data_IF_822410333317
#
_entry.id   IF_822410333317
#
_cell.length_a   1.000
_cell.length_b   1.000
_cell.length_c   1.000
_cell.angle_alpha   90.00
_cell.angle_beta   90.00
_cell.angle_gamma   90.00
#
_symmetry.space_group_name_H-M   'P 1'
#
loop_
_entity.id
_entity.type
_entity.pdbx_description
1 polymer ?
#
# COMPACT_ATOMS: atom_id res chain seq x y z
N UNK A 1 2.12 9.51 10.88
CA UNK A 1 3.18 10.40 10.21
C UNK A 1 3.65 9.35 9.12
N UNK A 2 4.09 8.44 9.28
CA UNK A 2 5.25 7.83 8.28
C UNK A 2 4.44 7.91 6.57
N UNK A 3 3.22 7.59 7.08
CA UNK A 3 2.63 7.29 5.43
C UNK A 3 2.45 8.78 4.48
N UNK A 4 2.02 10.26 5.69
CA UNK A 4 2.31 11.07 4.51
C UNK A 4 3.76 11.32 4.67
N UNK A 5 4.64 11.48 5.35
CA UNK A 5 6.01 11.26 4.83
C UNK A 5 6.33 10.38 3.29
N UNK A 6 5.26 9.40 3.25
CA UNK A 6 5.74 8.30 1.83
C UNK A 6 5.05 9.04 1.08
N UNK A 7 3.79 9.45 1.43
CA UNK A 7 3.57 10.43 0.03
C UNK A 7 4.45 11.35 -0.75
N UNK A 8 4.92 11.78 0.50
CA UNK A 8 6.05 13.64 0.18
C UNK A 8 6.58 12.92 -0.86
N UNK A 9 7.43 11.93 -0.51
CA UNK A 9 8.69 11.10 -1.48
C UNK A 9 8.32 10.80 -2.47
N UNK A 10 7.16 10.26 -2.62
CA UNK A 10 7.39 9.65 -4.33
C UNK A 10 6.11 11.08 -4.72
N UNK A 11 6.26 11.85 -4.88
CA UNK A 11 6.08 13.54 -5.26
C UNK A 11 4.28 12.71 -6.16
N UNK A 12 3.87 11.96 -5.29
CA UNK A 12 2.42 11.60 -5.58
C UNK A 12 1.65 12.82 -5.78
N UNK A 13 0.96 13.07 -6.50
CA UNK A 13 0.12 14.94 -7.03
C UNK A 13 -1.18 14.36 -7.26
N UNK A 14 -1.89 13.41 -7.47
CA UNK A 14 -3.46 13.04 -7.76
C UNK A 14 -4.01 11.57 -6.88
N UNK A 15 -5.35 11.37 -7.61
CA UNK A 15 -6.03 10.20 -6.98
C UNK A 15 -6.81 9.65 -8.30
N UNK A 16 -6.94 8.42 -7.96
CA UNK A 16 -6.23 6.86 -6.66
C UNK A 16 -4.33 6.77 -7.53
N UNK A 17 -3.88 6.62 -6.08
CA UNK A 17 -3.04 6.73 -6.31
C UNK A 17 -2.22 5.11 -6.99
N UNK A 18 -1.29 5.19 -7.52
CA UNK A 18 -0.99 4.08 -8.45
C UNK A 18 0.26 2.86 -7.48
N UNK A 19 0.02 2.23 -6.86
CA UNK A 19 0.89 1.86 -6.25
C UNK A 19 2.19 0.75 -6.76
N UNK A 20 1.84 0.39 -7.90
CA UNK A 20 2.47 -0.51 -8.90
C UNK A 20 3.36 0.15 -9.39
N UNK A 21 2.85 1.67 -9.81
CA UNK A 21 4.13 2.68 -10.07
C UNK A 21 5.33 2.79 -8.98
N UNK A 22 4.72 2.44 -8.08
CA UNK A 22 5.79 3.71 -6.83
C UNK A 22 6.71 2.37 -6.67
N UNK A 23 6.50 0.88 -6.69
CA UNK A 23 7.66 -0.16 -6.18
C UNK A 23 8.99 0.15 -7.40
N UNK A 24 8.48 0.36 -8.75
CA UNK A 24 10.06 0.42 -9.55
C UNK A 24 10.80 1.61 -9.65
N UNK A 25 9.94 2.90 -9.13
CA UNK A 25 10.52 3.92 -8.84
C UNK A 25 11.38 4.00 -7.39
N UNK A 26 11.26 2.94 -6.52
CA UNK A 26 11.96 2.55 -5.63
C UNK A 26 13.21 1.91 -5.61
N UNK A 27 13.44 1.72 -6.88
CA UNK A 27 14.19 0.39 -7.21
C UNK A 27 13.74 -1.03 -6.90
N UNK A 28 12.46 -1.47 -6.21
CA UNK A 28 12.23 -2.69 -6.13
C UNK A 28 11.62 -3.36 -7.35
N UNK A 29 11.39 -4.46 -7.22
CA UNK A 29 11.18 -5.67 -8.75
C UNK A 29 9.25 -6.00 -8.39
N UNK A 30 8.84 -5.43 -9.35
CA UNK A 30 7.19 -5.85 -8.95
C UNK A 30 7.34 -7.13 -10.06
N UNK A 31 6.44 -8.21 -9.51
CA UNK A 31 6.12 -9.10 -10.04
C UNK A 31 4.43 -9.25 -10.52
N UNK A 32 3.93 -9.61 -11.89
CA UNK A 32 2.23 -10.63 -11.21
C UNK A 32 2.73 -12.44 -10.88
N UNK A 33 1.48 -12.78 -10.50
CA UNK A 33 1.52 -13.93 -10.25
C UNK A 33 2.13 -14.77 -11.44
N UNK A 34 1.50 -14.61 -12.40
CA UNK A 34 1.37 -15.03 -13.79
C UNK A 34 3.42 -14.87 -13.74
N UNK A 35 4.01 -14.08 -14.24
CA UNK A 35 5.92 -13.72 -14.13
C UNK A 35 6.14 -14.08 -12.92
N UNK A 36 6.05 -14.55 -12.15
CA UNK A 36 6.81 -14.68 -10.78
C UNK A 36 6.68 -16.75 -11.00
N UNK A 37 5.73 -16.76 -10.97
CA UNK A 37 5.05 -18.14 -11.02
C UNK A 37 6.23 -19.15 -12.62
N UNK A 38 6.14 -18.22 -13.46
CA UNK A 38 6.85 -18.74 -14.55
C UNK A 38 8.31 -18.76 -14.54
N UNK A 39 8.93 -17.54 -13.33
CA UNK A 39 10.44 -17.52 -13.13
C UNK A 39 11.25 -18.37 -12.36
N UNK A 40 10.20 -18.99 -10.94
CA UNK A 40 10.03 -19.82 -10.42
C UNK A 40 10.48 -21.21 -10.95
N UNK A 41 9.45 -21.03 -11.62
CA UNK A 41 9.57 -22.79 -12.41
C UNK A 41 8.22 -23.59 -11.95
N UNK A 42 6.90 -22.76 -11.59
CA UNK A 42 6.03 -23.08 -10.42
C UNK A 42 4.73 -22.44 -11.25
N UNK A 43 3.61 -23.09 -10.84
CA UNK A 43 2.37 -22.27 -11.18
C UNK A 43 1.73 -21.72 -9.96
N UNK A 44 1.04 -21.02 -10.40
CA UNK A 44 0.03 -19.76 -9.15
C UNK A 44 -0.56 -20.60 -8.58
N UNK A 45 -0.92 -21.55 -8.37
CA UNK A 45 -1.68 -22.47 -7.49
C UNK A 45 -0.34 -22.82 -6.06
N UNK A 46 0.66 -22.92 -6.54
CA UNK A 46 1.61 -23.23 -5.58
C UNK A 46 1.97 -21.54 -5.02
N UNK A 47 2.13 -19.92 -5.57
CA UNK A 47 2.07 -19.22 -5.05
C UNK A 47 0.64 -19.26 -3.76
N UNK A 48 0.04 -19.24 -4.37
CA UNK A 48 -1.28 -19.03 -3.59
C UNK A 48 -1.29 -20.09 -2.05
N UNK A 49 -0.69 -21.13 -2.01
CA UNK A 49 -0.47 -22.13 -1.35
C UNK A 49 0.65 -21.62 -0.38
N UNK A 50 1.61 -21.18 -0.87
CA UNK A 50 3.09 -21.48 -0.09
C UNK A 50 3.23 -20.30 0.40
N UNK A 51 2.72 -19.03 -0.55
CA UNK A 51 3.29 -17.30 0.03
C UNK A 51 1.78 -16.50 0.93
N UNK A 52 0.81 -16.39 -0.37
CA UNK A 52 -0.40 -15.78 -0.04
C UNK A 52 -1.49 -15.79 -1.18
N UNK A 53 -2.51 -15.49 -0.77
CA UNK A 53 -3.36 -15.95 -2.31
C UNK A 53 -3.65 -14.31 -3.01
N UNK A 54 -2.88 -13.18 -2.32
CA UNK A 54 -3.54 -11.94 -2.90
C UNK A 54 -1.81 -11.37 -3.18
N UNK A 55 -1.38 -10.75 -2.36
CA UNK A 55 0.34 -10.83 -2.55
C UNK A 55 1.28 -11.13 -1.73
N UNK A 56 2.60 -11.10 -1.98
CA UNK A 56 3.50 -10.61 -0.93
C UNK A 56 4.64 -10.25 -1.20
N UNK A 57 5.43 -9.49 -0.01
CA UNK A 57 6.81 -9.09 -0.14
C UNK A 57 8.00 -10.02 -0.01
N UNK A 58 8.89 -10.02 -0.15
CA UNK A 58 10.23 -10.34 0.10
C UNK A 58 11.59 -9.46 -0.15
N UNK A 59 12.37 -10.49 0.60
CA UNK A 59 13.65 -9.41 0.20
C UNK A 59 14.54 -10.50 -0.25
N UNK A 60 14.60 -10.47 -1.98
CA UNK A 60 15.80 -10.86 -2.77
C UNK A 60 17.34 -10.72 -2.72
N UNK A 61 18.26 -11.73 -1.87
CA UNK A 61 19.54 -11.50 -1.55
C UNK A 61 20.24 -11.24 -3.01
N UNK A 62 19.93 -12.55 -4.02
CA UNK A 62 20.55 -12.35 -5.20
C UNK A 62 20.21 -10.80 -5.80
N UNK A 63 19.08 -10.03 -5.89
CA UNK A 63 18.74 -9.00 -6.09
C UNK A 63 19.32 -7.77 -5.92
N UNK A 64 19.65 -8.24 -4.04
CA UNK A 64 19.80 -7.24 -3.30
C UNK A 64 18.63 -5.69 -3.18
N UNK A 65 17.24 -6.36 -3.24
CA UNK A 65 15.87 -5.49 -3.31
C UNK A 65 15.21 -6.21 -2.80
N UNK A 66 13.97 -5.22 -3.08
CA UNK A 66 12.76 -5.84 -2.27
C UNK A 66 11.68 -6.80 -3.56
N UNK A 67 11.32 -7.47 -3.73
CA UNK A 67 10.47 -8.28 -4.51
C UNK A 67 9.17 -7.97 -3.85
N UNK A 68 8.21 -7.79 -4.52
CA UNK A 68 6.22 -7.68 -4.73
C UNK A 68 5.77 -7.96 -5.58
N UNK A 69 5.35 -9.07 -4.75
CA UNK A 69 4.47 -9.89 -5.82
C UNK A 69 2.71 -10.03 -5.58
N UNK A 70 2.31 -9.81 -6.95
CA UNK A 70 0.32 -9.55 -7.02
C UNK A 70 -0.06 -10.83 -7.67
N UNK A 71 -1.36 -10.87 -7.39
CA UNK A 71 -2.14 -12.06 -8.07
C UNK A 71 -3.11 -11.17 -8.86
N UNK A 72 -2.45 -11.12 -10.35
CA UNK A 72 -3.19 -10.38 -11.51
C UNK A 72 -4.01 -10.71 -12.05
N UNK A 73 -4.84 -11.76 -11.62
CA UNK A 73 -6.50 -12.40 -11.93
C UNK A 73 -7.23 -12.13 -10.78
N UNK A 74 -6.96 -10.76 -9.86
CA UNK A 74 -8.03 -9.91 -9.12
C UNK A 74 -8.08 -8.55 -9.57
N UNK A 75 -9.24 -8.38 -9.08
CA UNK A 75 -9.88 -6.85 -9.28
C UNK A 75 -9.08 -5.59 -9.21
N UNK A 76 -8.88 -4.97 -9.77
CA UNK A 76 -7.65 -3.65 -9.86
C UNK A 76 -7.52 -2.47 -8.56
N UNK A 77 -8.93 -2.89 -8.01
CA UNK A 77 -9.07 -2.28 -6.92
C UNK A 77 -8.19 -2.85 -5.63
N UNK A 78 -8.54 -4.48 -5.90
CA UNK A 78 -8.18 -5.31 -5.29
C UNK A 78 -6.37 -5.16 -5.34
N UNK A 79 -6.02 -5.09 -6.42
CA UNK A 79 -4.28 -5.15 -6.91
C UNK A 79 -3.73 -3.83 -6.04
N UNK A 80 -4.54 -2.71 -6.46
CA UNK A 80 -4.18 -1.90 -5.92
C UNK A 80 -3.79 -1.62 -4.49
N UNK A 81 -4.87 -2.44 -3.56
CA UNK A 81 -4.71 -2.63 -2.23
C UNK A 81 -3.65 -3.37 -1.71
N UNK A 82 -3.49 -4.53 -2.44
CA UNK A 82 -2.25 -5.32 -2.11
C UNK A 82 -0.98 -5.19 -2.45
N UNK A 83 -0.82 -4.23 -3.18
CA UNK A 83 0.27 -3.91 -3.45
C UNK A 83 1.08 -2.55 -2.46
N UNK A 84 -0.32 -1.66 -2.24
CA UNK A 84 0.17 -1.35 -1.08
C UNK A 84 0.12 -1.41 0.42
N UNK A 85 -0.20 -2.43 0.65
CA UNK A 85 -0.35 -3.37 2.16
C UNK A 85 1.04 -4.09 2.10
N UNK A 86 1.97 -4.36 0.69
CA UNK A 86 3.11 -4.89 0.58
C UNK A 86 4.36 -3.92 0.40
N UNK A 87 3.94 -3.00 -0.06
CA UNK A 87 4.43 -1.51 0.47
C UNK A 87 4.78 -1.02 1.50
N UNK A 88 3.94 -1.17 2.35
CA UNK A 88 3.77 -1.04 4.12
C UNK A 88 4.71 -2.14 4.95
N UNK A 89 4.78 -3.25 4.46
CA UNK A 89 5.72 -3.93 5.25
C UNK A 89 7.21 -3.75 5.30
N UNK A 90 7.29 -3.25 3.92
CA UNK A 90 8.52 -2.80 3.51
C UNK A 90 8.85 -1.71 4.41
N UNK A 91 7.95 -0.32 4.46
CA UNK A 91 8.04 0.95 4.82
C UNK A 91 8.55 0.66 6.56
N UNK A 92 7.66 -0.41 6.83
CA UNK A 92 7.54 -0.32 8.37
C UNK A 92 8.47 -1.41 9.21
N UNK A 93 9.33 -1.60 7.92
CA UNK A 93 10.82 -2.96 8.31
C UNK A 93 10.02 -4.18 8.52
N UNK A 94 8.76 -5.16 8.32
CA UNK A 94 8.93 -6.32 8.59
C UNK A 94 9.15 -6.81 7.75
N UNK A 95 9.91 -6.82 6.46
CA UNK A 95 10.56 -7.03 5.64
C UNK A 95 12.29 -6.41 5.68
N UNK A 96 13.08 -7.35 5.73
CA UNK A 96 14.14 -6.56 5.40
C UNK A 96 15.24 -7.75 5.15
N UNK A 97 16.40 -7.48 5.18
CA UNK A 97 17.78 -8.82 4.37
C UNK A 97 17.74 -9.67 5.58
N UNK A 98 17.59 -8.89 7.09
CA UNK A 98 17.70 -10.10 8.05
C UNK A 98 16.33 -10.97 8.59
N UNK A 99 15.60 -10.43 8.51
CA UNK A 99 13.86 -11.19 7.71
C UNK A 99 13.84 -11.09 6.81
N UNK A 100 13.93 -11.92 5.56
CA UNK A 100 13.67 -11.70 4.13
C UNK A 100 12.25 -12.26 4.08
N UNK A 101 11.29 -12.58 4.76
CA UNK A 101 10.11 -12.58 4.53
C UNK A 101 9.18 -13.26 5.99
N UNK A 102 8.20 -12.46 5.99
CA UNK A 102 7.36 -12.54 6.67
C UNK A 102 6.80 -13.82 7.08
N UNK A 103 7.14 -14.77 8.07
CA UNK A 103 6.09 -16.30 8.31
C UNK A 103 4.75 -16.25 8.43
N UNK A 104 4.20 -16.90 7.49
CA UNK A 104 2.41 -17.06 7.72
C UNK A 104 2.08 -17.06 8.75
N UNK A 105 2.19 -17.66 9.84
CA UNK A 105 1.64 -18.05 11.37
C UNK A 105 2.48 -17.73 12.30
N UNK A 106 2.16 -16.70 12.79
CA UNK A 106 2.65 -16.24 14.24
C UNK A 106 2.28 -14.48 15.03
N UNK A 107 1.97 -15.46 16.00
CA UNK A 107 1.41 -13.95 16.71
C UNK A 107 1.49 -12.50 16.85
N UNK A 108 2.65 -12.62 16.44
CA UNK A 108 3.17 -11.27 16.30
C UNK A 108 3.12 -10.91 14.69
N UNK A 109 2.74 -11.53 14.11
CA UNK A 109 2.24 -11.11 12.34
C UNK A 109 1.33 -10.38 12.32
N UNK A 110 -0.27 -10.71 13.09
CA UNK A 110 -1.33 -10.20 13.39
C UNK A 110 -0.75 -8.12 13.22
N UNK A 111 -0.01 -7.92 14.39
CA UNK A 111 0.44 -6.47 14.27
C UNK A 111 1.00 -6.01 13.35
N UNK A 112 1.85 -6.76 12.75
CA UNK A 112 2.17 -6.30 11.05
C UNK A 112 1.67 -6.28 10.58
N UNK A 113 0.29 -6.94 10.10
CA UNK A 113 -0.56 -7.18 9.20
C UNK A 113 -1.45 -6.00 9.40
N UNK A 114 -1.90 -5.44 10.63
CA UNK A 114 -2.48 -4.19 10.81
C UNK A 114 -2.04 -3.20 10.56
N UNK A 115 -0.44 -2.86 10.79
CA UNK A 115 -0.07 -2.18 10.58
C UNK A 115 0.46 -1.39 8.98
N UNK A 116 0.29 -2.55 8.59
CA UNK A 116 0.27 -2.48 6.54
C UNK A 116 -0.80 -2.16 6.40
N UNK A 117 -1.74 -2.53 6.87
CA UNK A 117 -3.06 -2.21 6.22
C UNK A 117 -3.54 -0.65 6.81
N UNK A 118 -3.07 -0.51 8.11
CA UNK A 118 -3.15 0.84 8.18
C UNK A 118 -2.38 2.02 7.44
N UNK A 119 -1.10 1.46 6.97
CA UNK A 119 -0.54 2.35 6.37
C UNK A 119 -0.72 2.42 4.50
N UNK A 120 -1.58 1.04 4.34
CA UNK A 120 -2.28 1.37 2.93
C UNK A 120 -3.24 2.03 2.87
N UNK A 121 -3.75 1.78 3.58
CA UNK A 121 -5.30 2.83 3.95
C UNK A 121 -4.64 4.66 3.81
N UNK A 122 -3.57 4.84 4.41
CA UNK A 122 -3.37 6.48 4.75
C UNK A 122 -2.40 6.76 3.79
N UNK A 123 -2.11 5.90 2.77
CA UNK A 123 -1.63 5.88 1.43
C UNK A 123 -2.54 6.01 0.37
N UNK A 124 -3.77 5.43 0.46
CA UNK A 124 -4.27 5.41 -0.76
C UNK A 124 -5.22 6.62 -0.51
N UNK A 125 -5.59 6.78 0.68
CA UNK A 125 -6.66 7.24 1.35
C UNK A 125 -6.18 8.68 1.98
N UNK A 126 -5.38 9.50 1.42
CA UNK A 126 -4.88 10.59 2.33
C UNK A 126 -5.98 11.52 2.87
N UNK A 127 -6.09 11.51 4.28
CA UNK A 127 -7.25 12.39 4.94
C UNK A 127 -7.58 13.48 4.60
N UNK A 128 -6.10 14.70 4.57
CA UNK A 128 -6.43 15.66 4.34
C UNK A 128 -6.74 16.05 2.91
N UNK A 129 -6.52 15.46 1.81
CA UNK A 129 -6.66 15.67 0.38
C UNK A 129 -8.08 15.44 0.35
N UNK A 130 -8.54 14.12 0.92
CA UNK A 130 -9.99 13.80 1.18
C UNK A 130 -11.13 14.66 1.02
N UNK A 131 -10.92 15.39 2.57
CA UNK A 131 -11.48 16.35 3.40
C UNK A 131 -11.81 17.40 2.70
N UNK A 132 -10.87 18.07 1.89
CA UNK A 132 -10.16 19.01 1.55
C UNK A 132 -11.26 18.93 -0.22
N UNK A 133 -11.41 17.47 -0.67
CA UNK A 133 -12.58 17.60 -1.58
C UNK A 133 -13.77 17.01 -1.13
N UNK A 134 -14.09 17.31 -0.01
CA UNK A 134 -15.46 17.48 0.47
C UNK A 134 -16.18 15.72 0.85
N UNK A 135 -14.98 14.95 0.74
CA UNK A 135 -15.48 13.37 0.96
C UNK A 135 -16.19 13.24 1.52
N UNK A 136 -17.76 12.60 1.80
CA UNK A 136 -18.30 12.42 3.26
C UNK A 136 -18.57 10.68 3.09
N UNK A 137 -18.86 10.16 1.52
CA UNK A 137 -19.33 8.80 1.54
C UNK A 137 -18.82 7.66 1.03
N UNK A 138 -18.85 6.19 1.77
CA UNK A 138 -18.13 5.28 0.82
C UNK A 138 -17.90 5.22 -0.45
N UNK A 139 -18.38 5.19 -0.95
CA UNK A 139 -18.78 5.64 -2.60
C UNK A 139 -18.02 6.84 -3.48
N UNK A 140 -17.86 7.67 -2.86
CA UNK A 140 -16.99 8.92 -3.50
C UNK A 140 -15.59 8.25 -3.23
N UNK A 141 -15.07 8.00 -1.60
CA UNK A 141 -14.10 6.64 -1.58
C UNK A 141 -13.46 6.14 -2.04
N UNK A 142 -14.42 5.20 -2.77
CA UNK A 142 -14.17 3.81 -3.48
C UNK A 142 -14.02 4.67 -5.11
N UNK A 143 -14.42 5.91 -5.43
CA UNK A 143 -14.84 6.59 -6.99
C UNK A 143 -13.24 7.46 -7.45
N UNK A 144 -12.84 7.81 -5.83
CA UNK A 144 -11.68 9.05 -5.74
C UNK A 144 -10.30 8.08 -5.55
N UNK A 145 -10.28 6.89 -4.67
CA UNK A 145 -9.15 6.51 -4.15
C UNK A 145 -9.24 5.09 -4.89
N UNK A 146 -10.30 4.52 -5.37
CA UNK A 146 -10.13 3.08 -6.48
C UNK A 146 -9.71 2.23 -5.35
N UNK A 147 -10.04 1.86 -3.97
CA UNK A 147 -9.78 1.06 -3.27
C UNK A 147 -11.16 -0.62 -3.24
N UNK A 148 -11.52 -1.16 -2.43
CA UNK A 148 -12.05 -2.71 -2.31
C UNK A 148 -13.49 -1.60 -1.56
N UNK A 149 -14.44 -2.05 -1.85
CA UNK A 149 -15.48 -1.41 -0.83
C UNK A 149 -15.82 -1.87 0.25
N UNK A 150 -14.96 -3.15 1.01
CA UNK A 150 -14.85 -3.78 2.07
C UNK A 150 -13.78 -2.51 2.76
N UNK A 151 -13.09 -2.33 2.51
CA UNK A 151 -12.29 -1.21 3.28
C UNK A 151 -12.89 0.60 3.08
N UNK A 152 -13.63 1.28 2.12
CA UNK A 152 -14.24 2.35 2.23
C UNK A 152 -14.84 2.71 3.90
N UNK A 153 -15.51 1.63 4.90
CA UNK A 153 -16.12 1.98 5.97
C UNK A 153 -15.08 2.88 7.02
N UNK A 154 -13.89 2.23 6.57
CA UNK A 154 -12.42 1.86 7.31
C UNK A 154 -11.94 3.35 7.10
N UNK A 155 -11.67 3.60 6.08
CA UNK A 155 -11.20 4.90 5.38
C UNK A 155 -11.89 6.27 5.62
N UNK A 156 -13.64 6.26 5.34
CA UNK A 156 -13.99 6.85 5.72
C UNK A 156 -14.04 7.74 7.24
N UNK A 157 -14.17 6.61 7.83
CA UNK A 157 -13.76 6.74 9.56
C UNK A 157 -12.70 7.58 9.59
N UNK A 158 -11.16 7.18 9.21
CA UNK A 158 -10.22 7.85 9.38
C UNK A 158 -9.89 9.07 8.75
N UNK A 159 -11.03 9.77 7.47
CA UNK A 159 -11.03 10.83 7.29
C UNK A 159 -11.73 11.46 8.07
N UNK A 160 -13.22 11.42 8.60
CA UNK A 160 -13.42 11.96 9.28
C UNK A 160 -13.19 12.29 10.87
N UNK A 161 -12.30 11.03 11.30
CA UNK A 161 -11.60 11.35 12.67
C UNK A 161 -10.33 12.08 11.98
N UNK A 162 -10.13 12.19 11.46
CA UNK A 162 -8.46 12.79 11.04
C UNK A 162 -8.12 14.61 11.53
N UNK A 163 -7.70 14.49 12.47
CA UNK A 163 -7.27 16.05 13.42
C UNK A 163 -5.59 16.03 13.31
N UNK A 164 -5.70 17.58 12.46
CA UNK A 164 -4.02 17.39 12.63
C UNK A 164 -3.44 18.13 13.88
N UNK A 165 -2.30 17.84 13.75
CA UNK A 165 -1.48 18.05 15.59
C UNK A 165 -0.64 18.94 15.25
N UNK A 166 0.44 19.32 16.01
CA UNK A 166 2.02 20.11 15.86
C UNK A 166 2.46 19.30 15.43
N UNK A 167 2.99 18.11 15.26
CA UNK A 167 3.42 17.34 14.85
C UNK A 167 3.83 16.99 13.05
N UNK A 168 2.44 16.71 13.26
CA UNK A 168 1.79 16.83 11.58
C UNK A 168 1.84 18.07 10.55
N UNK A 169 1.40 18.86 11.23
CA UNK A 169 1.49 20.36 10.85
C UNK A 169 1.73 20.78 8.88
N UNK A 170 4.19 20.07 9.48
CA UNK A 170 4.41 20.56 8.45
C UNK A 170 4.70 19.72 7.10
N UNK A 171 4.37 18.32 7.63
CA UNK A 171 3.72 17.12 6.40
C UNK A 171 2.31 17.26 5.68
N UNK A 172 1.48 17.93 6.43
CA UNK A 172 0.27 18.57 6.32
C UNK A 172 0.38 19.58 5.07
N UNK A 173 1.37 20.50 5.49
CA UNK A 173 1.58 21.46 4.23
C UNK A 173 1.84 21.24 3.35
N UNK A 174 3.33 20.15 3.24
CA UNK A 174 3.69 19.44 2.25
C UNK A 174 2.63 18.81 1.35
N UNK A 175 1.84 18.19 1.93
CA UNK A 175 0.49 17.37 1.15
C UNK A 175 -0.18 18.21 0.27
N UNK A 176 -0.93 19.10 0.77
CA UNK A 176 -1.45 19.92 0.35
C UNK A 176 -1.30 20.87 -0.26
N UNK A 177 0.35 21.35 -0.44
CA UNK A 177 1.06 22.01 -1.58
C UNK A 177 1.32 20.86 -2.91
N UNK A 178 1.74 19.68 -2.56
CA UNK A 178 1.68 18.35 -3.67
C UNK A 178 0.23 18.40 -4.40
N UNK A 179 -0.78 18.15 -3.67
CA UNK A 179 -1.89 17.91 -4.27
C UNK A 179 -2.49 19.21 -4.67
N UNK A 180 -2.17 20.26 -4.57
CA UNK A 180 -2.86 22.05 -5.18
C UNK A 180 -3.98 21.60 -6.31
N UNK A 181 -3.21 21.08 -7.02
CA UNK A 181 -3.20 20.96 -8.96
C UNK A 181 -4.43 19.67 -8.61
N UNK A 182 -4.57 19.20 -7.57
CA UNK A 182 -5.31 17.93 -7.44
C UNK A 182 -6.67 18.69 -7.02
N UNK A 183 -6.80 19.47 -6.00
CA UNK A 183 -7.80 19.77 -5.03
C UNK A 183 -8.61 21.34 -5.77
#
# INVERSE_FOLDING_TARGET
MLAMSFLLKQDITTLPVNPCAIVPQNGWILFSYADFAAWIHKDIAHLQTHYDKDGFVLWSKPAQTFVVCYNDNAPQNEIRWTVAHEIGHISLHHVSPSCPMLARHGAGNRLYELEAECFALRVLCPAPVLRECGVNTPEEITGMCGIPDTRTGAALAYVQGFAADSQTAPLLSGIMRQFAGFI
#
